data_IF_142497199477
#
_entry.id   IF_142497199477
#
_cell.length_a   1.000
_cell.length_b   1.000
_cell.length_c   1.000
_cell.angle_alpha   90.00
_cell.angle_beta   90.00
_cell.angle_gamma   90.00
#
_symmetry.space_group_name_H-M   'P 1'
#
loop_
_entity.id
_entity.type
_entity.pdbx_description
1 polymer ?
#
# COMPACT_ATOMS: atom_id res chain seq x y z
N UNK A 1 -26.59 -1.46 -8.69
CA UNK A 1 -26.11 -2.91 -9.05
C UNK A 1 -25.04 -2.95 -9.03
N UNK A 2 -24.25 -3.66 -7.46
CA UNK A 2 -22.81 -4.01 -7.74
C UNK A 2 -22.71 -5.41 -8.53
N UNK A 3 -21.83 -5.18 -9.47
CA UNK A 3 -21.34 -6.68 -10.29
C UNK A 3 -20.13 -7.44 -9.08
N UNK A 4 -20.56 -8.38 -8.31
CA UNK A 4 -19.29 -8.93 -7.40
C UNK A 4 -18.25 -9.57 -8.24
N UNK A 5 -17.45 -9.36 -8.11
CA UNK A 5 -15.82 -9.77 -8.40
C UNK A 5 -15.76 -11.17 -8.17
N UNK A 6 -16.31 -11.88 -8.88
CA UNK A 6 -16.11 -13.47 -8.83
C UNK A 6 -14.24 -13.30 -8.83
N UNK A 7 -13.64 -13.60 -7.81
CA UNK A 7 -11.84 -14.07 -8.26
C UNK A 7 -11.50 -15.56 -9.19
N UNK A 8 -11.33 -15.39 -10.22
CA UNK A 8 -10.68 -16.54 -10.89
C UNK A 8 -9.34 -16.90 -10.56
N UNK A 9 -9.03 -17.95 -10.14
CA UNK A 9 -7.79 -18.45 -10.40
C UNK A 9 -7.25 -18.56 -11.32
N UNK A 10 -6.37 -18.29 -11.89
CA UNK A 10 -5.47 -18.93 -12.74
C UNK A 10 -4.67 -19.98 -12.95
N UNK A 11 -4.22 -20.89 -12.87
CA UNK A 11 -3.39 -22.31 -12.93
C UNK A 11 -3.18 -21.81 -13.87
N UNK A 12 -1.55 -21.37 -13.96
CA UNK A 12 -0.34 -21.25 -14.76
C UNK A 12 -0.28 -22.49 -15.81
N UNK A 13 -0.24 -22.56 -16.77
CA UNK A 13 0.16 -24.10 -17.26
C UNK A 13 1.27 -25.07 -16.67
N UNK A 14 2.31 -24.55 -15.79
CA UNK A 14 3.24 -24.92 -15.21
C UNK A 14 3.27 -25.67 -13.96
N UNK A 15 1.76 -25.51 -13.77
CA UNK A 15 1.26 -26.03 -12.32
C UNK A 15 1.56 -25.61 -11.07
N UNK A 16 2.64 -24.29 -11.15
CA UNK A 16 2.82 -23.56 -10.06
C UNK A 16 1.87 -22.45 -9.11
N UNK A 17 1.26 -22.64 -8.28
CA UNK A 17 0.41 -21.73 -7.36
C UNK A 17 1.03 -20.66 -7.57
N UNK A 18 0.50 -19.43 -8.22
CA UNK A 18 1.08 -17.88 -8.27
C UNK A 18 1.06 -17.80 -6.42
N UNK A 19 2.03 -16.68 -5.97
CA UNK A 19 2.14 -16.22 -4.74
C UNK A 19 1.24 -15.52 -4.44
N UNK A 20 1.16 -14.73 -5.07
CA UNK A 20 0.48 -13.18 -5.27
C UNK A 20 -0.92 -13.52 -6.10
N UNK A 21 -2.04 -12.63 -5.19
CA UNK A 21 -2.86 -12.10 -6.14
C UNK A 21 -2.90 -11.14 -6.41
N UNK A 22 -3.19 -11.10 -8.05
CA UNK A 22 -2.92 -10.21 -9.14
C UNK A 22 -4.03 -9.88 -9.20
N UNK A 23 -4.00 -8.00 -8.31
CA UNK A 23 -5.25 -6.79 -8.82
C UNK A 23 -5.80 -6.87 -9.87
N UNK A 24 -4.38 -6.58 -11.04
CA UNK A 24 -5.00 -6.15 -12.65
C UNK A 24 -5.15 -8.07 -13.31
N UNK A 25 -6.22 -7.61 -13.90
CA UNK A 25 -6.89 -8.46 -14.79
C UNK A 25 -7.22 -8.26 -16.31
N UNK A 26 -7.28 -9.47 -17.22
CA UNK A 26 -7.42 -8.69 -18.54
C UNK A 26 -8.93 -8.26 -19.00
N UNK A 27 -9.11 -7.20 -18.69
CA UNK A 27 -10.09 -6.74 -19.32
C UNK A 27 -10.29 -5.64 -19.83
N UNK A 28 -11.54 -5.02 -20.84
CA UNK A 28 -11.71 -3.53 -21.24
C UNK A 28 -10.69 -3.80 -22.82
N UNK A 29 -10.86 -5.13 -23.09
CA UNK A 29 -9.84 -4.93 -24.76
C UNK A 29 -8.40 -5.44 -24.40
N UNK A 30 -7.86 -5.69 -22.79
CA UNK A 30 -6.64 -6.11 -23.07
C UNK A 30 -6.55 -7.76 -22.82
N UNK A 31 -5.48 -8.58 -23.22
CA UNK A 31 -5.27 -10.01 -23.32
C UNK A 31 -4.06 -10.20 -23.21
N UNK A 32 -3.76 -11.37 -22.34
CA UNK A 32 -2.28 -11.67 -22.00
C UNK A 32 -2.46 -13.14 -23.37
N UNK A 33 -1.20 -13.28 -23.86
CA UNK A 33 -1.15 -14.03 -24.92
C UNK A 33 0.04 -15.26 -24.25
N UNK A 34 0.79 -15.17 -23.79
CA UNK A 34 1.44 -15.80 -23.01
C UNK A 34 2.06 -14.88 -21.62
N UNK A 35 2.75 -15.55 -20.82
CA UNK A 35 3.52 -15.32 -19.53
C UNK A 35 4.72 -15.67 -18.93
N UNK A 36 6.19 -14.88 -18.98
CA UNK A 36 6.66 -15.87 -18.42
C UNK A 36 7.47 -15.58 -17.49
N UNK A 37 7.71 -16.49 -16.06
CA UNK A 37 8.23 -15.91 -15.14
C UNK A 37 9.72 -15.57 -15.32
N UNK A 38 10.65 -14.64 -14.90
CA UNK A 38 11.91 -14.44 -15.09
C UNK A 38 12.47 -14.88 -13.52
N UNK A 39 11.65 -14.11 -12.64
CA UNK A 39 12.73 -14.25 -11.22
C UNK A 39 11.00 -14.01 -10.15
N UNK A 40 10.69 -14.89 -9.32
CA UNK A 40 10.17 -15.19 -8.15
C UNK A 40 10.75 -15.55 -6.48
N UNK A 41 10.32 -14.80 -6.00
CA UNK A 41 10.84 -15.27 -4.07
C UNK A 41 9.52 -14.91 -3.42
N UNK A 42 9.48 -14.78 -1.87
CA UNK A 42 8.12 -14.63 -1.16
C UNK A 42 7.76 -13.57 -1.28
N UNK A 43 8.78 -12.14 -1.71
CA UNK A 43 8.06 -10.63 -1.65
C UNK A 43 7.30 -10.39 -3.01
N UNK A 44 8.15 -11.02 -4.18
CA UNK A 44 7.94 -10.31 -5.42
C UNK A 44 8.20 -11.39 -6.36
N UNK A 45 7.34 -11.38 -7.60
CA UNK A 45 7.81 -11.85 -8.74
C UNK A 45 7.91 -11.34 -9.86
N UNK A 46 8.78 -11.37 -10.90
CA UNK A 46 9.04 -10.55 -12.16
C UNK A 46 8.89 -11.13 -13.07
N UNK A 47 7.87 -10.75 -13.91
CA UNK A 47 6.99 -11.65 -15.28
C UNK A 47 7.62 -11.24 -16.56
N UNK A 48 7.41 -11.47 -17.78
CA UNK A 48 7.40 -10.98 -19.01
C UNK A 48 6.24 -11.66 -19.91
N UNK A 49 4.83 -10.71 -19.26
CA UNK A 49 3.83 -10.88 -20.74
C UNK A 49 3.83 -10.61 -21.63
N UNK A 50 2.90 -11.65 -22.62
CA UNK A 50 3.28 -10.73 -23.80
C UNK A 50 1.46 -10.52 -24.21
N UNK A 51 1.31 -9.12 -24.20
CA UNK A 51 0.17 -8.78 -24.35
C UNK A 51 -0.37 -8.17 -25.55
N UNK A 52 -1.51 -8.14 -25.68
CA UNK A 52 -2.48 -7.01 -26.54
C UNK A 52 -2.89 -5.48 -25.80
N UNK A 53 -3.74 -4.82 -26.50
CA UNK A 53 -4.27 -3.84 -25.82
C UNK A 53 -5.66 -2.84 -26.01
N UNK A 54 -6.02 -2.50 -25.83
CA UNK A 54 -7.27 -1.53 -27.14
C UNK A 54 -7.12 -0.88 -28.02
N UNK A 55 -5.71 -0.23 -27.76
CA UNK A 55 -4.53 0.61 -28.91
C UNK A 55 -3.52 0.03 -29.73
N UNK A 56 -3.49 -1.26 -29.14
CA UNK A 56 -2.17 -1.94 -30.25
C UNK A 56 -2.46 -3.37 -30.33
N UNK A 57 -2.97 -3.91 -30.96
CA UNK A 57 -3.45 -5.08 -32.08
C UNK A 57 -2.60 -6.52 -32.17
N UNK A 58 -1.05 -5.49 -32.11
CA UNK A 58 -0.32 -6.81 -32.56
C UNK A 58 0.49 -6.65 -31.13
N UNK A 59 0.96 -8.31 -30.94
CA UNK A 59 1.23 -8.30 -29.47
C UNK A 59 2.40 -7.56 -29.34
N UNK A 60 2.86 -7.60 -28.07
CA UNK A 60 4.02 -7.04 -27.57
C UNK A 60 4.23 -7.61 -26.18
N UNK A 61 5.72 -7.51 -25.65
CA UNK A 61 6.02 -7.91 -24.34
C UNK A 61 6.12 -6.55 -23.39
N UNK A 62 5.92 -6.88 -21.68
CA UNK A 62 6.68 -6.21 -20.89
C UNK A 62 7.38 -6.58 -19.70
N UNK A 63 7.88 -6.26 -19.10
CA UNK A 63 8.62 -6.68 -17.88
C UNK A 63 7.73 -5.85 -16.74
N UNK A 64 6.81 -6.88 -15.70
CA UNK A 64 6.55 -6.29 -15.11
C UNK A 64 7.07 -6.95 -13.72
N UNK A 65 6.91 -6.01 -12.79
CA UNK A 65 7.27 -6.45 -11.34
C UNK A 65 5.82 -7.02 -10.41
N UNK A 66 5.13 -7.83 -9.84
CA UNK A 66 4.17 -8.33 -9.44
C UNK A 66 4.42 -8.28 -7.70
N UNK A 67 3.64 -7.50 -6.94
CA UNK A 67 3.66 -7.32 -5.82
C UNK A 67 2.28 -7.25 -4.83
N UNK A 68 2.60 -8.32 -3.39
CA UNK A 68 0.82 -7.95 -2.69
C UNK A 68 1.03 -6.14 -2.68
N UNK A 69 -0.43 -6.35 -2.56
CA UNK A 69 -0.75 -4.93 -2.49
C UNK A 69 -0.89 -4.10 -1.00
N UNK A 70 -0.72 -3.35 -0.65
CA UNK A 70 -0.34 -2.70 0.48
C UNK A 70 -1.20 -1.67 1.61
N UNK A 71 -1.48 -1.36 2.47
CA UNK A 71 -2.11 -0.47 3.04
C UNK A 71 -1.47 0.35 3.70
N UNK A 72 -1.53 1.66 3.96
CA UNK A 72 -1.10 2.96 4.35
C UNK A 72 -2.30 3.66 5.32
N UNK A 73 -1.94 3.35 6.43
CA UNK A 73 -2.85 4.69 7.68
C UNK A 73 -2.15 5.84 7.83
N UNK A 74 -2.95 6.60 8.02
CA UNK A 74 -3.04 7.94 8.20
C UNK A 74 -3.76 8.51 9.52
N UNK A 75 -3.12 8.39 10.75
CA UNK A 75 -3.23 8.03 12.07
C UNK A 75 -3.70 9.59 12.88
N UNK A 76 -4.23 9.89 13.01
CA UNK A 76 -4.36 11.35 13.48
C UNK A 76 -4.94 11.41 15.36
N UNK A 77 -3.97 12.19 15.78
CA UNK A 77 -4.03 11.87 17.08
C UNK A 77 -5.59 12.89 17.93
N UNK A 78 -6.18 12.90 19.02
CA UNK A 78 -7.19 13.14 19.52
C UNK A 78 -7.39 14.88 19.47
N UNK A 79 -5.56 15.27 19.65
CA UNK A 79 -5.70 17.16 19.51
C UNK A 79 -5.29 17.40 17.76
N UNK A 80 -5.13 16.07 16.30
CA UNK A 80 -5.20 16.61 15.20
C UNK A 80 -3.82 16.65 14.68
N UNK A 81 -2.95 15.87 15.49
CA UNK A 81 -1.31 15.62 15.11
C UNK A 81 -1.62 14.73 14.26
N UNK A 82 -0.65 14.30 13.38
CA UNK A 82 -0.57 13.30 12.21
C UNK A 82 0.74 12.67 12.78
N UNK A 83 1.02 10.81 13.01
CA UNK A 83 1.59 10.31 13.95
C UNK A 83 2.23 9.59 12.41
N UNK A 84 4.18 10.14 12.64
CA UNK A 84 4.39 9.56 11.70
C UNK A 84 5.20 8.66 12.27
N UNK A 85 5.79 7.41 11.68
CA UNK A 85 7.19 6.56 11.99
C UNK A 85 8.33 6.91 10.76
N UNK A 86 9.31 6.86 11.81
CA UNK A 86 10.84 7.11 10.66
C UNK A 86 11.15 5.43 10.64
N UNK A 87 11.52 4.83 9.09
CA UNK A 87 12.47 3.53 8.87
C UNK A 87 13.32 3.97 7.91
N UNK A 88 14.13 2.74 7.96
CA UNK A 88 15.42 2.75 7.18
C UNK A 88 14.62 1.88 6.02
N UNK A 89 15.28 2.33 4.53
CA UNK A 89 14.01 1.39 3.41
C UNK A 89 15.71 0.87 2.99
N UNK A 90 15.90 0.04 2.84
CA UNK A 90 17.42 -0.68 2.19
C UNK A 90 17.52 -0.01 0.43
N UNK A 91 16.20 -0.06 -0.21
CA UNK A 91 16.39 -0.19 -1.47
C UNK A 91 16.84 1.12 -2.11
N UNK A 92 17.09 2.64 -1.13
CA UNK A 92 17.38 3.91 -1.59
C UNK A 92 18.36 4.17 -0.15
N UNK A 93 18.60 3.25 0.62
CA UNK A 93 19.62 3.56 1.68
C UNK A 93 19.69 4.77 2.47
N UNK A 94 18.51 4.94 3.02
CA UNK A 94 17.75 6.14 3.54
C UNK A 94 17.02 5.61 4.89
N UNK A 95 16.82 6.65 5.88
CA UNK A 95 16.14 6.77 6.82
C UNK A 95 14.80 7.91 6.49
N UNK A 96 13.88 7.56 6.38
CA UNK A 96 12.44 8.49 6.07
C UNK A 96 11.30 8.36 6.86
N UNK A 97 10.80 9.63 6.58
CA UNK A 97 9.40 9.79 7.25
C UNK A 97 7.87 9.48 6.79
N UNK A 98 7.81 8.53 7.18
CA UNK A 98 6.29 7.68 6.23
C UNK A 98 5.08 7.39 7.45
N UNK A 99 3.81 7.46 6.81
CA UNK A 99 3.07 6.60 7.45
C UNK A 99 3.34 5.28 7.61
N UNK A 100 2.50 4.67 8.99
CA UNK A 100 2.62 3.34 9.45
C UNK A 100 2.02 2.62 7.79
N UNK A 101 2.59 1.44 7.45
CA UNK A 101 2.30 0.77 6.10
C UNK A 101 2.51 -0.88 6.18
N UNK A 102 1.75 -1.68 5.36
CA UNK A 102 2.10 -2.82 5.46
C UNK A 102 1.30 -3.44 4.54
N UNK A 103 2.14 -5.10 4.16
CA UNK A 103 1.38 -5.68 2.86
C UNK A 103 0.26 -6.45 3.51
N UNK A 104 -0.51 -6.61 2.57
CA UNK A 104 -1.53 -6.85 2.74
C UNK A 104 -1.65 -8.93 2.20
N UNK A 105 -2.19 -9.72 3.47
CA UNK A 105 -1.52 -10.94 2.96
C UNK A 105 -2.65 -11.99 2.15
N UNK A 106 -3.92 -11.14 2.39
CA UNK A 106 -5.36 -12.05 2.09
C UNK A 106 -5.52 -11.14 0.73
N UNK A 107 -7.09 -11.42 0.18
CA UNK A 107 -7.11 -10.84 -0.55
C UNK A 107 -7.58 -9.41 -0.05
N UNK A 108 -7.24 -8.44 -1.03
CA UNK A 108 -8.31 -7.04 -0.68
C UNK A 108 -9.42 -6.62 -0.69
N UNK A 109 -9.72 -7.26 0.12
CA UNK A 109 -11.46 -7.02 0.29
C UNK A 109 -11.29 -5.91 1.41
N UNK A 110 -12.60 -5.27 2.02
CA UNK A 110 -12.47 -3.89 2.85
C UNK A 110 -11.67 -4.53 3.81
N UNK A 111 -12.76 -5.62 4.59
CA UNK A 111 -12.38 -6.29 5.96
C UNK A 111 -11.35 -6.54 5.94
N UNK A 112 -10.19 -7.24 5.02
CA UNK A 112 -8.86 -7.30 5.05
C UNK A 112 -8.06 -5.99 5.36
N UNK A 113 -8.04 -5.56 4.57
CA UNK A 113 -7.31 -3.87 4.37
C UNK A 113 -7.86 -2.94 6.01
N UNK A 114 -8.81 -3.42 5.83
CA UNK A 114 -9.08 -2.58 7.61
C UNK A 114 -8.27 -3.48 8.72
N UNK A 115 -8.09 -4.34 8.68
CA UNK A 115 -7.63 -5.11 9.99
C UNK A 115 -6.28 -5.03 9.98
N UNK A 116 -5.66 -4.84 8.47
CA UNK A 116 -4.17 -5.30 8.27
C UNK A 116 -3.71 -3.92 8.34
N UNK A 117 -4.27 -2.51 8.00
CA UNK A 117 -4.10 -1.34 8.81
C UNK A 117 -3.97 -0.97 10.30
N UNK A 118 -4.99 -1.26 10.48
CA UNK A 118 -5.04 -1.44 12.24
C UNK A 118 -4.23 -2.09 13.01
N UNK A 119 -3.76 -3.39 12.53
CA UNK A 119 -2.58 -4.18 12.59
C UNK A 119 -1.10 -3.33 12.68
N UNK A 120 -1.04 -2.75 11.93
CA UNK A 120 0.45 -2.10 11.08
C UNK A 120 0.49 -0.86 12.07
N UNK A 121 -0.94 -0.44 12.18
CA UNK A 121 -0.81 1.09 12.89
C UNK A 121 -0.41 0.66 14.58
N UNK A 122 -0.56 -0.07 14.64
CA UNK A 122 0.03 -1.17 16.35
C UNK A 122 1.08 -1.08 16.37
N UNK A 123 2.00 -1.93 15.62
CA UNK A 123 2.95 -2.51 15.68
C UNK A 123 4.36 -1.69 15.24
N UNK A 124 3.73 -0.44 14.20
CA UNK A 124 4.69 0.26 13.96
C UNK A 124 4.58 1.55 14.65
N UNK A 125 3.66 1.82 15.24
CA UNK A 125 3.47 2.95 16.09
C UNK A 125 3.55 2.98 17.85
N UNK A 126 2.65 1.61 18.06
CA UNK A 126 2.17 1.45 19.26
C UNK A 126 1.10 2.29 19.40
N UNK A 127 0.19 3.00 18.76
CA UNK A 127 -1.27 3.50 18.90
C UNK A 127 -2.17 2.57 18.11
N UNK A 128 -3.14 2.43 19.09
CA UNK A 128 -4.54 1.87 18.11
C UNK A 128 -5.69 3.55 18.10
N UNK A 129 -6.91 2.12 17.46
CA UNK A 129 -7.90 3.31 17.30
C UNK A 129 -8.35 3.85 18.69
N UNK A 130 -8.90 4.87 18.66
CA UNK A 130 -9.61 5.14 20.08
C UNK A 130 -11.14 4.69 19.98
N UNK A 131 -11.70 4.27 21.09
CA UNK A 131 -12.77 4.16 21.69
C UNK A 131 -13.79 4.68 20.91
N UNK A 132 -14.73 4.34 19.87
CA UNK A 132 -15.53 5.12 19.01
C UNK A 132 -14.77 5.91 18.22
N UNK A 133 -13.32 5.38 17.47
CA UNK A 133 -12.63 6.04 16.26
C UNK A 133 -13.65 5.73 15.08
N UNK A 134 -13.07 6.28 14.38
CA UNK A 134 -13.65 5.71 12.92
C UNK A 134 -12.22 5.66 11.81
N UNK A 135 -12.86 4.61 11.14
CA UNK A 135 -11.44 4.27 9.95
C UNK A 135 -12.07 4.82 8.74
N UNK A 136 -11.61 5.91 7.80
CA UNK A 136 -12.20 6.38 6.94
C UNK A 136 -11.30 5.46 4.98
N UNK A 137 -11.87 4.84 4.21
CA UNK A 137 -11.02 4.66 3.03
C UNK A 137 -10.76 5.95 2.62
N UNK A 138 -9.94 5.98 1.94
CA UNK A 138 -9.67 7.16 1.12
C UNK A 138 -9.07 6.73 -0.26
N UNK A 139 -9.50 5.35 -0.71
CA UNK A 139 -9.11 4.95 -1.70
C UNK A 139 -7.60 4.15 -2.17
N UNK A 140 -7.12 3.73 -3.08
CA UNK A 140 -5.73 3.35 -3.98
C UNK A 140 -5.21 4.11 -4.62
N UNK A 141 -3.90 3.84 -4.86
CA UNK A 141 -3.34 4.27 -5.70
C UNK A 141 -1.99 3.54 -6.39
N UNK A 142 -1.87 3.37 -7.50
CA UNK A 142 -0.31 3.24 -7.84
C UNK A 142 0.56 3.65 -7.70
N UNK A 143 1.92 2.92 -7.13
CA UNK A 143 2.89 4.16 -6.63
C UNK A 143 4.41 3.87 -7.90
N UNK A 144 3.91 2.96 -8.69
CA UNK A 144 4.70 3.33 -10.10
C UNK A 144 4.47 2.03 -11.31
N UNK A 145 3.30 2.88 -11.80
CA UNK A 145 2.49 2.17 -12.46
C UNK A 145 2.90 1.61 -14.21
N UNK A 146 4.54 1.97 -14.28
CA UNK A 146 5.36 1.65 -15.52
C UNK A 146 5.62 0.47 -15.74
N UNK A 147 5.68 -0.33 -14.39
CA UNK A 147 6.57 -1.92 -14.74
C UNK A 147 6.27 -2.53 -13.20
N UNK A 148 5.11 -2.50 -12.31
CA UNK A 148 4.38 -2.91 -11.70
C UNK A 148 3.30 -2.82 -11.43
N UNK A 149 2.40 -3.81 -10.76
CA UNK A 149 1.20 -3.44 -10.29
C UNK A 149 0.46 -3.69 -9.01
N UNK A 150 2.15 -3.12 -8.47
CA UNK A 150 1.70 -2.97 -6.78
C UNK A 150 0.81 -1.60 -6.72
N UNK A 151 0.35 -1.87 -5.80
CA UNK A 151 -0.90 -0.48 -5.19
C UNK A 151 -1.01 -0.58 -3.33
N UNK A 152 -1.75 0.56 -3.36
CA UNK A 152 -1.72 0.91 -1.94
C UNK A 152 -3.12 1.29 -1.95
N UNK A 153 -3.52 0.82 -0.89
CA UNK A 153 -4.66 1.27 -0.21
C UNK A 153 -4.60 2.38 0.90
N UNK A 154 -5.50 3.36 1.20
CA UNK A 154 -5.42 4.37 1.42
C UNK A 154 -6.34 4.64 2.98
N UNK A 155 -6.05 4.80 4.44
CA UNK A 155 -7.19 4.57 4.87
C UNK A 155 -6.74 5.74 6.23
N UNK A 156 -8.00 7.24 6.75
CA UNK A 156 -7.37 7.74 8.13
C UNK A 156 -7.93 6.91 9.05
N UNK A 157 -7.16 7.16 10.34
CA UNK A 157 -7.47 6.56 11.18
C UNK A 157 -7.21 7.78 12.46
N UNK A 158 -8.91 7.69 13.12
CA UNK A 158 -9.48 9.16 14.26
C UNK A 158 -10.25 8.70 15.02
N UNK A 159 -9.88 9.46 16.61
CA UNK A 159 -8.71 9.58 16.69
C UNK A 159 -8.36 8.17 17.25
N UNK A 160 -6.64 8.04 17.36
CA UNK A 160 -5.94 7.21 17.34
C UNK A 160 -5.06 7.76 18.85
N UNK A 161 -4.95 6.78 19.90
CA UNK A 161 -4.49 6.80 21.50
C UNK A 161 -2.99 5.90 21.74
N UNK A 162 -2.33 6.04 22.07
CA UNK A 162 -1.30 4.76 22.67
C UNK A 162 -1.89 3.99 23.13
N UNK A 163 -1.41 2.49 22.33
CA UNK A 163 -1.77 1.17 23.17
C UNK A 163 -0.77 0.99 24.44
N UNK A 164 -1.38 -0.01 24.95
CA UNK A 164 -0.90 -1.40 25.79
C UNK A 164 0.12 -1.29 25.85
N UNK A 165 0.69 -2.17 24.87
CA UNK A 165 1.76 -2.53 24.50
C UNK A 165 3.20 -1.99 23.86
N UNK A 166 3.30 -0.79 23.21
CA UNK A 166 4.18 0.16 22.74
C UNK A 166 4.35 -0.23 21.44
N UNK A 167 5.58 0.08 21.02
CA UNK A 167 5.90 -0.34 19.16
C UNK A 167 6.80 -1.78 19.16
N UNK A 168 5.96 -2.33 18.41
CA UNK A 168 6.10 -4.23 18.35
C UNK A 168 6.25 -4.65 17.11
N UNK A 169 7.51 -3.62 15.59
CA UNK A 169 7.54 -3.64 14.44
C UNK A 169 7.63 -4.93 14.41
N UNK A 170 7.63 -5.87 12.76
CA UNK A 170 8.48 -6.88 12.53
C UNK A 170 10.11 -7.00 12.97
N UNK A 171 10.85 -8.54 12.98
CA UNK A 171 12.02 -8.23 13.00
C UNK A 171 12.68 -7.73 11.49
N UNK A 172 12.21 -7.82 10.71
CA UNK A 172 12.51 -7.15 9.40
C UNK A 172 12.46 -5.87 9.13
N UNK A 173 11.88 -4.57 10.09
CA UNK A 173 11.61 -3.60 9.96
C UNK A 173 12.41 -2.90 11.34
N UNK A 174 13.19 -1.75 10.62
CA UNK A 174 14.02 -1.28 11.27
C UNK A 174 13.35 0.49 11.16
N UNK A 175 11.86 0.69 12.06
CA UNK A 175 11.63 1.68 12.92
C UNK A 175 12.78 1.91 13.71
N UNK A 176 13.01 3.60 13.92
CA UNK A 176 14.10 4.13 14.82
C UNK A 176 13.27 5.42 15.12
N UNK A 177 11.87 5.78 15.04
CA UNK A 177 11.50 6.48 15.52
C UNK A 177 9.79 6.84 15.41
N UNK A 178 9.18 7.42 16.48
CA UNK A 178 7.19 7.45 16.08
C UNK A 178 7.23 8.48 16.65
N UNK A 179 6.94 9.85 16.12
CA UNK A 179 6.58 11.40 16.21
C UNK A 179 5.06 12.17 15.94
N UNK A 180 4.38 12.19 16.37
CA UNK A 180 3.30 13.27 16.29
C UNK A 180 3.34 14.40 15.44
N UNK A 181 3.10 15.34 14.42
CA UNK A 181 3.40 16.52 14.17
C UNK A 181 2.46 17.21 13.91
N UNK A 182 2.07 18.73 13.97
CA UNK A 182 1.31 19.34 13.67
C UNK A 182 0.81 19.26 12.34
N UNK A 183 -0.01 19.49 11.69
CA UNK A 183 -0.55 19.80 10.06
C UNK A 183 0.50 21.29 9.95
N UNK A 184 0.88 21.67 10.09
CA UNK A 184 2.00 22.65 9.47
C UNK A 184 3.34 22.36 9.43
N UNK A 185 3.77 21.84 10.58
CA UNK A 185 5.11 20.93 10.75
C UNK A 185 4.84 19.61 9.61
N UNK A 186 3.91 19.18 9.42
CA UNK A 186 3.72 18.31 8.30
C UNK A 186 3.30 18.40 6.63
N UNK A 187 3.60 19.96 6.66
CA UNK A 187 2.84 20.40 5.38
C UNK A 187 4.92 20.80 5.09
N UNK A 188 5.30 21.68 6.02
CA UNK A 188 6.86 22.01 6.02
C UNK A 188 7.64 20.35 5.55
N UNK A 189 7.71 19.58 5.91
CA UNK A 189 8.29 18.35 5.94
C UNK A 189 8.51 18.38 4.43
N UNK A 190 6.97 17.93 3.87
CA UNK A 190 6.61 17.95 2.34
C UNK A 190 7.53 18.99 2.05
N UNK A 191 7.27 20.10 1.75
CA UNK A 191 7.99 21.55 1.47
C UNK A 191 9.24 21.45 1.42
N UNK A 192 10.06 20.59 2.30
CA UNK A 192 11.29 21.12 2.47
C UNK A 192 12.00 19.57 1.68
N UNK A 193 10.94 18.52 1.39
CA UNK A 193 11.27 17.48 0.69
C UNK A 193 11.88 16.51 1.85
N UNK A 194 11.88 16.65 2.79
CA UNK A 194 11.86 15.77 4.37
C UNK A 194 11.01 14.64 3.95
N UNK A 195 9.67 14.84 3.74
CA UNK A 195 8.39 13.57 3.45
C UNK A 195 8.94 13.70 2.25
N UNK A 196 9.24 12.35 1.37
CA UNK A 196 9.45 12.12 -0.02
C UNK A 196 8.83 10.88 -0.29
N UNK A 197 8.47 10.10 0.45
CA UNK A 197 7.79 8.64 0.51
C UNK A 197 6.21 9.02 -0.42
N UNK A 198 6.07 8.40 -0.87
CA UNK A 198 5.19 7.93 -2.32
C UNK A 198 3.42 8.07 -1.80
N UNK A 199 3.75 6.85 -0.61
CA UNK A 199 2.35 6.41 -0.12
C UNK A 199 2.57 7.76 0.84
N UNK A 200 2.69 8.67 1.71
CA UNK A 200 2.47 9.89 2.59
C UNK A 200 2.21 10.68 1.84
N UNK A 201 2.76 10.65 0.20
CA UNK A 201 2.53 12.13 -0.48
C UNK A 201 1.07 12.16 -0.99
N UNK A 202 0.91 10.55 -1.33
CA UNK A 202 -0.53 10.27 -1.86
C UNK A 202 -1.71 10.46 -0.96
N UNK A 203 -1.35 9.83 -0.01
CA UNK A 203 -2.18 9.79 1.36
C UNK A 203 -2.47 11.29 1.96
N UNK A 204 -1.46 12.43 1.85
CA UNK A 204 -1.62 13.79 1.62
C UNK A 204 -2.60 14.31 0.64
N UNK A 205 -2.12 14.37 -0.45
CA UNK A 205 -2.68 14.58 -1.97
C UNK A 205 -4.69 14.38 -1.81
N UNK A 206 -4.99 12.80 -0.98
CA UNK A 206 -6.03 12.71 -0.86
C UNK A 206 -7.17 13.35 0.05
N UNK A 207 -6.25 13.30 1.31
CA UNK A 207 -6.90 14.13 2.60
C UNK A 207 -7.48 15.71 2.22
N UNK A 208 -6.30 16.46 1.47
CA UNK A 208 -6.69 17.64 0.98
C UNK A 208 -7.87 17.15 -0.31
N UNK A 209 -7.86 16.22 -1.20
CA UNK A 209 -9.03 16.41 -2.14
C UNK A 209 -10.39 16.32 -1.47
N UNK A 210 -10.38 15.06 -0.85
CA UNK A 210 -11.48 15.13 -0.02
C UNK A 210 -11.87 15.94 1.10
N UNK A 211 -11.16 17.39 1.44
CA UNK A 211 -11.86 17.70 2.63
C UNK A 211 -11.49 17.21 4.03
N UNK A 212 -10.82 16.61 3.71
CA UNK A 212 -10.40 15.82 5.21
C UNK A 212 -9.16 15.87 6.00
N UNK A 213 -8.59 17.09 5.39
CA UNK A 213 -7.25 17.77 5.66
C UNK A 213 -7.45 19.11 6.62
#
# INVERSE_FOLDING_TARGET
MGKGFAAAQRVCETGRRMAFHHFIQDDDGWRTHADETLFANPYLEVHRPTVTSPTRAEPFTWTVTHRKAAVVVVPVTADGRLLLVRQERVPIRATIWEFPAGQIDDHAEAGAIRATGLRELREESGHELAAGGEVVPLGHFFPSCGFTDEHSHLLLARPVVPGAYGLAPDESEAITECRAFTREEFRGMIASGEIRDANTLAAFARLVAMGLW
#
